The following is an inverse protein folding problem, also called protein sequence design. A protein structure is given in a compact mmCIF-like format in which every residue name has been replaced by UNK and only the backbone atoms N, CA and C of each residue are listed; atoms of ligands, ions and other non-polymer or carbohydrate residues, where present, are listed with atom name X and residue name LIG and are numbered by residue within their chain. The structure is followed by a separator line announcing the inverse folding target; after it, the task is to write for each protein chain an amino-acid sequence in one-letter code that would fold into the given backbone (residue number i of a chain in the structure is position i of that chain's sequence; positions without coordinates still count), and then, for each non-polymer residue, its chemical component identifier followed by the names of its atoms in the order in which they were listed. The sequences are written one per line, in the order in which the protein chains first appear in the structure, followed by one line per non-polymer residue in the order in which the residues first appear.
data_IF_233050692781
#
_entry.id   IF_233050692781
#
_cell.length_a   1.000
_cell.length_b   1.000
_cell.length_c   1.000
_cell.angle_alpha   90.00
_cell.angle_beta   90.00
_cell.angle_gamma   90.00
#
_symmetry.space_group_name_H-M   'P 1'
#
loop_
_entity.id
_entity.type
_entity.pdbx_description
1 polymer ?
#
# COMPACT_ATOMS: atom_id res chain seq x y z
N UNK A 1 8.09 3.60 -19.79
CA UNK A 1 7.56 3.55 -20.83
C UNK A 1 6.64 2.30 -20.35
N UNK A 2 5.14 2.91 -19.92
CA UNK A 2 4.58 1.76 -19.64
C UNK A 2 3.87 0.84 -20.44
N UNK A 3 4.22 -0.28 -20.71
CA UNK A 3 3.44 -1.34 -21.61
C UNK A 3 2.03 -1.37 -21.57
N UNK A 4 1.03 -1.36 -22.65
CA UNK A 4 0.01 -1.31 -22.56
C UNK A 4 -0.91 -2.29 -22.12
N UNK A 5 0.03 -3.73 -20.96
CA UNK A 5 -0.55 -4.51 -20.31
C UNK A 5 -1.12 -3.65 -19.04
N UNK A 6 -2.56 -4.15 -19.33
CA UNK A 6 -3.51 -3.22 -18.21
C UNK A 6 -3.25 -4.25 -16.26
N UNK A 7 -2.40 -4.32 -15.60
CA UNK A 7 -1.96 -4.59 -14.27
C UNK A 7 -3.15 -4.61 -14.00
N UNK A 8 -3.83 -5.53 -13.54
CA UNK A 8 -4.55 -5.60 -12.03
C UNK A 8 -4.38 -5.59 -10.99
N UNK A 9 -4.93 -4.45 -10.20
CA UNK A 9 -4.28 -4.49 -8.95
C UNK A 9 -5.52 -4.72 -8.84
N UNK A 10 -5.81 -5.94 -7.18
CA UNK A 10 -6.80 -6.26 -6.49
C UNK A 10 -6.67 -5.92 -5.32
N UNK A 11 -7.57 -4.96 -4.62
CA UNK A 11 -7.27 -4.71 -3.15
C UNK A 11 -8.69 -5.38 -2.66
N UNK A 12 -8.49 -6.34 -2.14
CA UNK A 12 -9.12 -7.40 -1.12
C UNK A 12 -10.17 -6.46 0.44
N UNK A 13 -11.23 -6.11 0.23
CA UNK A 13 -11.79 -5.08 0.86
C UNK A 13 -13.24 -6.25 1.87
N UNK A 14 -12.89 -7.27 1.50
CA UNK A 14 -13.60 -8.02 2.78
C UNK A 14 -12.87 -9.24 3.92
N UNK A 15 -14.03 -8.55 4.69
CA UNK A 15 -13.54 -8.76 6.28
C UNK A 15 -14.18 -10.44 6.38
N UNK A 16 -13.52 -11.28 5.20
CA UNK A 16 -13.72 -12.39 5.32
C UNK A 16 -12.61 -13.35 5.07
N UNK A 17 -11.95 -14.07 6.26
CA UNK A 17 -10.47 -14.55 5.81
C UNK A 17 -10.73 -15.71 4.91
N UNK A 18 -9.59 -16.03 4.07
CA UNK A 18 -10.11 -17.43 3.13
C UNK A 18 -10.56 -17.08 1.86
N UNK A 19 -11.53 -15.77 1.75
CA UNK A 19 -12.16 -15.87 0.60
C UNK A 19 -11.62 -15.99 -0.27
N UNK A 20 -10.68 -15.71 -0.84
CA UNK A 20 -9.86 -15.58 -2.12
C UNK A 20 -8.86 -16.84 -2.60
N UNK A 21 -9.15 -17.24 -3.59
CA UNK A 21 -8.50 -18.87 -3.79
C UNK A 21 -7.29 -18.84 -4.44
N UNK A 22 -6.46 -19.52 -4.56
CA UNK A 22 -5.41 -19.60 -5.62
C UNK A 22 -5.74 -19.67 -7.41
N UNK A 23 -6.80 -20.28 -7.30
CA UNK A 23 -7.47 -20.11 -8.36
C UNK A 23 -8.12 -19.09 -9.50
N UNK A 24 -8.37 -18.28 -7.80
CA UNK A 24 -8.75 -16.85 -8.31
C UNK A 24 -7.26 -15.82 -8.87
N UNK A 25 -6.26 -16.26 -7.87
CA UNK A 25 -5.21 -15.65 -7.89
C UNK A 25 -4.66 -16.13 -9.52
N UNK A 26 -4.55 -17.07 -9.52
CA UNK A 26 -3.98 -17.94 -10.80
C UNK A 26 -5.01 -17.27 -12.22
N UNK A 27 -6.03 -16.84 -11.75
CA UNK A 27 -6.93 -16.20 -13.44
C UNK A 27 -6.58 -14.70 -13.34
N UNK A 28 -5.87 -13.84 -12.42
CA UNK A 28 -5.30 -12.74 -12.82
C UNK A 28 -4.21 -12.52 -13.39
N UNK A 29 -3.94 -11.13 -14.44
CA UNK A 29 -2.74 -10.94 -15.22
C UNK A 29 -1.68 -11.71 -14.62
N UNK A 30 -0.71 -11.99 -15.50
CA UNK A 30 0.44 -11.98 -15.09
C UNK A 30 1.55 -10.93 -14.48
N UNK A 31 2.09 -11.12 -13.17
CA UNK A 31 2.89 -9.85 -12.58
C UNK A 31 1.88 -9.35 -11.30
N UNK A 32 0.82 -9.95 -11.44
CA UNK A 32 -0.53 -8.80 -10.29
C UNK A 32 -0.07 -8.52 -9.29
N UNK A 33 -0.27 -7.13 -8.77
CA UNK A 33 -0.24 -7.14 -7.37
C UNK A 33 -1.57 -7.41 -6.34
N UNK A 34 -1.49 -7.93 -5.67
CA UNK A 34 -2.46 -8.22 -4.80
C UNK A 34 -2.55 -7.52 -2.77
N UNK A 35 -3.71 -6.48 -2.86
CA UNK A 35 -3.28 -6.63 -1.27
C UNK A 35 -4.43 -6.97 -0.70
N UNK A 36 -4.38 -7.97 0.46
CA UNK A 36 -5.29 -8.89 1.34
C UNK A 36 -5.75 -8.08 2.50
N UNK A 37 -6.09 -7.50 3.06
CA UNK A 37 -6.39 -6.62 3.92
C UNK A 37 -7.52 -7.02 4.93
N UNK A 38 -7.85 -7.89 4.98
CA UNK A 38 -8.62 -8.96 6.14
C UNK A 38 -7.95 -9.21 7.24
N UNK A 39 -7.70 -8.47 8.43
CA UNK A 39 -7.12 -8.42 9.87
C UNK A 39 -7.46 -9.44 10.79
N UNK A 40 -7.76 -10.46 11.64
CA UNK A 40 -6.27 -10.75 11.54
C UNK A 40 -5.37 -11.66 10.61
N UNK A 41 -6.90 -12.09 9.83
CA UNK A 41 -6.27 -13.46 8.87
C UNK A 41 -6.58 -12.67 7.73
N UNK A 42 -5.82 -12.72 6.60
CA UNK A 42 -6.01 -11.90 5.54
C UNK A 42 -6.50 -13.02 4.27
N UNK A 43 -7.57 -12.14 3.09
CA UNK A 43 -8.65 -12.88 2.37
C UNK A 43 -7.48 -14.27 1.76
N UNK A 44 -6.36 -14.10 1.59
CA UNK A 44 -5.40 -15.60 1.34
C UNK A 44 -4.14 -15.14 1.80
N UNK A 45 -3.50 -15.78 2.68
CA UNK A 45 -1.78 -16.15 2.79
C UNK A 45 -1.02 -15.23 2.13
N UNK A 46 0.05 -14.78 2.32
CA UNK A 46 1.01 -13.96 0.89
C UNK A 46 1.87 -14.94 0.50
N UNK A 47 2.43 -16.31 0.73
CA UNK A 47 2.51 -17.42 0.05
C UNK A 47 1.71 -17.89 -0.39
N UNK A 48 0.61 -18.47 -0.77
CA UNK A 48 -0.25 -18.91 -0.99
C UNK A 48 -0.86 -18.15 -2.46
N UNK A 49 -0.70 -16.75 -2.35
CA UNK A 49 -1.14 -15.45 -2.97
C UNK A 49 0.30 -15.92 -4.13
N UNK A 50 1.73 -15.49 -3.52
CA UNK A 50 2.69 -16.09 -4.56
C UNK A 50 3.34 -17.30 -5.37
N UNK A 51 2.50 -17.98 -4.61
CA UNK A 51 2.54 -19.67 -5.39
C UNK A 51 1.34 -19.65 -6.59
N UNK A 52 0.10 -18.86 -6.40
CA UNK A 52 -0.92 -19.12 -7.29
C UNK A 52 -0.41 -17.60 -8.83
N UNK A 53 0.72 -17.04 -8.76
CA UNK A 53 1.21 -16.32 -9.73
C UNK A 53 1.33 -14.65 -9.38
N UNK A 54 0.73 -14.23 -8.14
CA UNK A 54 1.06 -12.55 -8.00
C UNK A 54 2.79 -12.59 -7.54
N UNK A 55 2.58 -11.19 -8.17
CA UNK A 55 4.54 -10.68 -8.25
C UNK A 55 4.64 -10.39 -7.11
N UNK A 56 3.73 -8.96 -6.38
CA UNK A 56 3.90 -8.42 -5.75
C UNK A 56 2.40 -8.74 -4.44
N UNK A 57 2.62 -8.81 -2.87
CA UNK A 57 1.38 -9.34 -2.02
C UNK A 57 1.64 -8.19 -1.10
N UNK A 58 1.29 -7.76 -0.70
CA UNK A 58 1.11 -6.64 0.59
C UNK A 58 -0.60 -7.34 1.80
N UNK A 59 0.01 -7.00 2.78
CA UNK A 59 -1.13 -7.39 4.40
C UNK A 59 -0.86 -6.39 5.00
N UNK A 60 -2.23 -6.71 5.85
CA UNK A 60 -2.09 -5.95 7.15
C UNK A 60 -1.06 -6.38 8.20
N UNK A 61 -0.48 -7.78 7.82
CA UNK A 61 0.27 -8.46 9.15
C UNK A 61 1.98 -8.13 8.99
N UNK A 62 2.36 -8.10 10.16
CA UNK A 62 3.64 -7.32 10.56
C UNK A 62 4.39 -8.36 10.13
N UNK A 63 4.33 -9.80 10.26
CA UNK A 63 5.24 -10.86 10.00
C UNK A 63 5.11 -11.47 8.53
N UNK A 64 5.28 -10.41 7.92
CA UNK A 64 5.20 -10.82 5.75
C UNK A 64 5.86 -9.50 5.25
N UNK A 65 6.16 -9.13 4.39
CA UNK A 65 6.57 -8.15 3.76
C UNK A 65 5.55 -7.19 3.03
N UNK A 66 6.27 -5.89 2.91
CA UNK A 66 5.14 -4.73 2.44
C UNK A 66 4.11 -5.14 3.35
N UNK A 67 4.02 -4.76 4.62
CA UNK A 67 2.59 -4.62 5.82
C UNK A 67 2.55 -3.35 5.22
N UNK A 68 0.80 -2.84 4.79
CA UNK A 68 0.45 -2.00 4.50
C UNK A 68 -0.89 -1.85 6.30
N UNK A 69 0.06 -0.42 6.59
CA UNK A 69 -0.68 -0.30 8.27
C UNK A 69 -0.80 1.24 7.71
N UNK A 70 -2.02 1.83 8.63
CA UNK A 70 -2.64 3.08 8.73
C UNK A 70 -1.41 4.07 8.95
N UNK A 71 -0.54 3.16 9.90
CA UNK A 71 0.63 4.55 10.42
C UNK A 71 1.44 5.00 9.62
N UNK A 72 1.83 4.06 8.24
CA UNK A 72 2.51 4.92 7.40
C UNK A 72 1.57 6.51 6.86
N UNK A 73 0.20 6.22 6.77
CA UNK A 73 -0.52 7.59 6.33
C UNK A 73 -0.72 8.27 6.73
N UNK A 74 -1.74 8.29 8.22
CA UNK A 74 -2.65 8.91 8.89
C UNK A 74 -2.04 10.13 9.50
N UNK A 75 -0.87 9.72 10.07
CA UNK A 75 0.06 10.68 11.30
C UNK A 75 0.46 11.76 10.27
N UNK A 76 1.06 11.69 9.59
CA UNK A 76 1.55 12.17 8.08
C UNK A 76 0.46 13.39 7.92
N UNK A 77 -0.29 12.74 6.57
CA UNK A 77 -1.76 13.63 6.97
C UNK A 77 -2.09 14.11 7.83
N UNK A 78 -2.71 13.72 8.96
CA UNK A 78 -2.95 14.44 9.90
C UNK A 78 -2.11 15.91 10.38
N UNK A 79 -0.92 15.73 11.18
CA UNK A 79 -0.02 16.52 10.97
C UNK A 79 0.03 17.72 10.18
N UNK A 80 -0.07 17.47 8.55
CA UNK A 80 0.40 18.02 7.41
C UNK A 80 -1.35 19.24 7.30
N UNK A 81 -2.33 18.58 7.33
CA UNK A 81 -4.00 19.29 7.78
C UNK A 81 -3.93 20.30 9.04
N UNK A 82 -3.40 19.65 9.95
CA UNK A 82 -3.56 20.69 10.92
C UNK A 82 -2.49 21.62 11.07
N UNK A 83 -1.36 21.32 11.17
CA UNK A 83 -0.15 22.47 10.57
C UNK A 83 -0.55 23.53 9.42
N UNK A 84 -1.33 23.00 8.14
CA UNK A 84 -1.68 23.61 7.44
C UNK A 84 -2.56 24.34 7.35
N UNK A 85 -3.81 24.53 8.64
CA UNK A 85 -5.25 24.70 8.64
C UNK A 85 -5.74 24.45 7.80
N UNK A 86 -5.61 23.11 7.39
CA UNK A 86 -6.97 22.54 6.31
C UNK A 86 -8.13 22.81 6.67
N UNK A 87 -9.00 22.98 6.17
CA UNK A 87 -10.60 22.94 6.54
C UNK A 87 -11.33 21.47 6.29
N UNK A 88 -10.13 21.21 5.11
CA UNK A 88 -10.37 19.19 5.04
C UNK A 88 -9.84 18.46 4.35
N UNK A 89 -9.59 17.62 4.36
CA UNK A 89 -8.72 16.23 3.77
C UNK A 89 -9.05 15.82 2.22
N UNK A 90 -8.65 16.87 1.17
CA UNK A 90 -8.77 16.49 0.16
C UNK A 90 -8.37 14.89 -1.12
N UNK A 91 -9.11 14.72 -1.87
CA UNK A 91 -8.54 13.34 -2.70
C UNK A 91 -7.05 14.27 -3.49
N UNK A 92 -7.01 15.19 -3.38
CA UNK A 92 -5.25 15.79 -3.76
C UNK A 92 -4.34 15.57 -2.94
N UNK A 93 -4.58 15.63 -1.43
CA UNK A 93 -4.09 15.24 -0.52
C UNK A 93 -3.65 13.55 -0.19
N UNK A 94 -4.61 13.05 -0.38
CA UNK A 94 -4.43 11.45 -0.34
C UNK A 94 -3.39 11.02 -1.36
N UNK A 95 -3.82 11.79 -2.41
CA UNK A 95 -2.89 10.91 -3.39
C UNK A 95 -1.13 11.63 -3.36
N UNK A 96 -1.38 12.96 -2.89
CA UNK A 96 -0.31 13.31 -2.62
C UNK A 96 0.95 12.29 -1.67
N UNK A 97 0.06 12.30 -0.34
CA UNK A 97 0.56 11.33 0.73
C UNK A 97 0.99 10.01 0.31
N UNK A 98 0.10 9.09 -0.75
CA UNK A 98 -0.02 8.22 -1.28
C UNK A 98 1.54 8.45 -2.25
N UNK A 99 1.50 8.99 -3.46
CA UNK A 99 3.14 10.02 -3.89
C UNK A 99 4.17 9.76 -2.95
N UNK A 100 4.37 10.74 -1.98
CA UNK A 100 5.18 11.09 -1.00
C UNK A 100 5.65 9.80 0.16
N UNK A 101 4.71 8.68 0.11
CA UNK A 101 5.20 7.41 1.49
C UNK A 101 5.93 6.31 -0.32
N UNK A 102 5.25 5.94 -1.57
CA UNK A 102 6.05 5.42 -2.83
C UNK A 102 7.60 6.20 -2.56
N UNK A 103 7.54 7.73 -2.76
CA UNK A 103 8.75 7.63 -2.75
C UNK A 103 10.28 7.93 -1.71
N UNK A 104 9.66 7.60 -0.66
CA UNK A 104 10.14 6.88 0.20
C UNK A 104 10.92 5.84 0.30
N UNK A 105 10.62 4.71 -0.83
CA UNK A 105 11.43 3.08 -1.43
C UNK A 105 12.28 3.92 -2.08
N UNK A 106 13.96 4.26 -2.08
CA UNK A 106 14.59 4.32 -3.26
C UNK A 106 14.67 3.05 -4.43
N UNK A 107 14.67 3.33 -5.66
CA UNK A 107 14.50 2.70 -6.62
C UNK A 107 15.36 1.40 -6.71
N UNK A 108 16.66 2.00 -5.95
CA UNK A 108 17.54 0.44 -5.88
C UNK A 108 17.16 -0.58 -4.38
N UNK A 109 16.23 -0.20 -3.87
CA UNK A 109 15.77 -1.32 -2.70
C UNK A 109 14.22 -1.36 -3.28
N UNK A 110 14.04 -1.04 -4.34
CA UNK A 110 12.94 -1.27 -4.96
C UNK A 110 12.27 -2.95 -5.08
N UNK A 111 11.69 -3.79 -4.67
CA UNK A 111 11.62 -5.56 -5.05
C UNK A 111 9.90 -5.64 -4.79
N UNK A 112 9.67 -6.79 -5.31
CA UNK A 112 8.34 -7.28 -4.87
C UNK A 112 7.89 -7.30 -3.30
N UNK A 113 9.08 -7.63 -2.80
CA UNK A 113 9.45 -7.83 -1.24
C UNK A 113 9.08 -6.52 -0.44
N UNK A 114 9.23 -5.43 -1.05
CA UNK A 114 10.09 -4.13 -1.00
C UNK A 114 9.44 -2.75 -1.16
N UNK A 115 7.68 -2.59 -1.50
CA UNK A 115 7.06 -1.51 -1.63
C UNK A 115 6.74 -0.30 -1.08
N UNK A 116 6.74 -0.01 0.46
CA UNK A 116 6.59 0.42 1.34
C UNK A 116 7.81 0.63 2.34
N UNK A 117 7.34 1.91 2.78
CA UNK A 117 8.48 2.21 3.73
C UNK A 117 8.16 1.15 5.21
N UNK A 118 9.29 1.41 5.80
CA UNK A 118 8.55 0.52 7.67
C UNK A 118 7.73 1.35 8.02
N UNK A 119 7.06 0.84 9.11
CA UNK A 119 5.68 1.08 9.47
C UNK A 119 5.99 2.44 10.15
N UNK A 120 7.14 2.45 10.85
CA UNK A 120 7.51 3.09 12.28
C UNK A 120 8.89 3.91 12.07
N UNK A 121 9.18 4.56 10.56
CA UNK A 121 9.80 5.10 9.91
C UNK A 121 9.78 6.58 10.70
N UNK A 122 10.19 7.05 11.22
CA UNK A 122 10.10 8.68 11.58
C UNK A 122 10.10 9.55 10.34
N UNK A 123 10.80 9.25 9.45
CA UNK A 123 10.72 10.26 8.22
C UNK A 123 9.63 9.81 6.54
N UNK A 124 8.90 8.95 7.51
CA UNK A 124 7.39 9.08 6.67
C UNK A 124 6.16 10.10 6.75
N UNK A 125 6.44 10.21 8.62
CA UNK A 125 5.13 11.26 8.23
C UNK A 125 5.60 12.80 8.06
N UNK A 126 6.46 13.18 8.32
CA UNK A 126 7.21 13.85 7.43
C UNK A 126 6.91 14.94 6.42
N UNK A 127 7.36 13.50 5.82
CA UNK A 127 7.46 13.25 4.11
C UNK A 127 5.96 13.61 4.05
N UNK A 128 5.39 13.03 4.19
CA UNK A 128 3.86 13.31 3.88
C UNK A 128 3.01 14.27 4.65
N UNK A 129 3.57 14.73 5.91
CA UNK A 129 3.50 16.12 6.32
C UNK A 129 3.21 17.31 5.07
N UNK A 130 4.90 17.30 4.81
CA UNK A 130 5.36 18.02 3.78
C UNK A 130 4.24 18.17 2.73
N UNK A 131 4.14 17.27 2.11
CA UNK A 131 3.74 16.94 0.60
C UNK A 131 2.03 17.49 1.02
N UNK A 132 1.53 17.09 1.88
CA UNK A 132 0.05 17.99 2.43
C UNK A 132 0.17 19.24 2.48
N UNK A 133 1.15 20.07 3.06
CA UNK A 133 1.11 21.60 3.24
C UNK A 133 1.48 22.08 1.78
N UNK A 134 1.88 21.27 0.87
CA UNK A 134 2.34 21.96 -0.25
C UNK A 134 0.89 22.34 -0.92
N UNK A 135 -0.08 21.84 -0.65
CA UNK A 135 -1.48 21.80 -1.34
C UNK A 135 -2.39 22.71 -0.95
N UNK A 136 -1.98 23.24 0.59
CA UNK A 136 -2.56 24.18 1.05
C UNK A 136 -2.15 25.67 0.72
#
# INVERSE_FOLDING_TARGET
RYGTGMVRTIICHSFSPGIVTKDMVASMNKDAILFAMANPVPEIMPDLAKAAGAKVVGTGRSDFPNQVNNVVAFPGIFKGALEGRASQITEEMKLAAAKAIAGLVPDEELSEDNILPQAFDPCVAETVSRAIKELI
#
